data_IF_493527574567
#
_entry.id   IF_493527574567
#
_cell.length_a   1.000
_cell.length_b   1.000
_cell.length_c   1.000
_cell.angle_alpha   90.00
_cell.angle_beta   90.00
_cell.angle_gamma   90.00
#
_symmetry.space_group_name_H-M   'P 1'
#
loop_
_entity.id
_entity.type
_entity.pdbx_description
1 polymer ?
#
# COMPACT_ATOMS: atom_id res chain seq x y z
N UNK A 1 -7.52 21.42 4.22
CA UNK A 1 -8.69 21.74 4.21
C UNK A 1 -9.43 20.21 4.82
N UNK A 2 -9.95 20.38 5.96
CA UNK A 2 -10.70 19.08 6.62
C UNK A 2 -11.86 19.19 6.10
N UNK A 3 -12.71 18.09 5.56
CA UNK A 3 -14.53 18.11 5.27
C UNK A 3 -15.15 17.72 6.90
N UNK A 4 -15.77 18.88 7.00
CA UNK A 4 -16.86 18.10 8.24
C UNK A 4 -18.02 17.66 7.66
N UNK A 5 -18.37 16.31 8.76
CA UNK A 5 -19.38 15.65 7.91
C UNK A 5 -20.24 15.89 8.75
N UNK A 6 -20.08 16.69 10.12
CA UNK A 6 -21.25 17.00 10.34
C UNK A 6 -22.43 17.83 9.87
N UNK A 7 -21.53 18.86 9.02
CA UNK A 7 -22.49 20.11 8.57
C UNK A 7 -22.75 19.20 6.87
N UNK A 8 -23.97 20.22 5.82
CA UNK A 8 -23.78 20.54 4.76
C UNK A 8 -24.48 19.32 4.32
N UNK A 9 -24.28 19.60 2.86
CA UNK A 9 -25.04 18.09 1.95
C UNK A 9 -24.17 16.65 2.17
N UNK A 10 -25.02 16.00 2.04
CA UNK A 10 -24.12 14.35 2.35
C UNK A 10 -23.52 13.99 1.00
N UNK A 11 -24.20 14.15 -0.11
CA UNK A 11 -23.44 14.24 -1.40
C UNK A 11 -22.23 15.06 -1.76
N UNK A 12 -22.49 16.69 -1.35
CA UNK A 12 -20.70 17.22 -1.40
C UNK A 12 -19.74 16.93 -0.30
N UNK A 13 -19.83 16.62 0.58
CA UNK A 13 -19.21 15.67 1.38
C UNK A 13 -18.69 14.32 0.99
N UNK A 14 -19.17 13.54 0.71
CA UNK A 14 -18.55 12.23 -0.16
C UNK A 14 -17.79 12.48 -0.78
N UNK A 15 -18.26 13.23 -1.73
CA UNK A 15 -17.20 13.86 -3.05
C UNK A 15 -15.89 14.37 -2.85
N UNK A 16 -16.26 15.44 -1.73
CA UNK A 16 -14.96 16.02 -1.05
C UNK A 16 -13.82 14.75 -0.37
N UNK A 17 -14.32 13.91 -0.25
CA UNK A 17 -13.08 12.51 0.27
C UNK A 17 -13.06 11.72 -1.52
N UNK A 18 -14.06 11.41 -1.83
CA UNK A 18 -13.78 10.60 -3.22
C UNK A 18 -13.10 10.93 -4.05
N UNK A 19 -13.45 12.65 -4.57
CA UNK A 19 -12.39 12.43 -5.88
C UNK A 19 -10.88 12.64 -5.56
N UNK A 20 -10.63 13.27 -4.31
CA UNK A 20 -9.14 13.06 -3.95
C UNK A 20 -8.33 11.66 -3.97
N UNK A 21 -9.56 10.33 -3.30
CA UNK A 21 -8.75 9.13 -3.16
C UNK A 21 -8.91 8.60 -4.68
N UNK A 22 -9.71 8.93 -5.42
CA UNK A 22 -9.96 8.41 -6.96
C UNK A 22 -8.57 8.83 -7.54
N UNK A 23 -8.33 10.20 -7.60
CA UNK A 23 -7.09 10.99 -8.02
C UNK A 23 -5.70 10.32 -7.48
N UNK A 24 -6.16 10.07 -6.17
CA UNK A 24 -4.62 9.22 -6.11
C UNK A 24 -4.26 7.65 -6.24
N UNK A 25 -5.58 7.11 -6.67
CA UNK A 25 -6.11 5.77 -7.34
C UNK A 25 -5.13 5.79 -8.42
N UNK A 26 -6.06 6.58 -9.54
CA UNK A 26 -5.45 6.90 -10.82
C UNK A 26 -3.59 7.07 -10.66
N UNK A 27 -3.22 7.83 -9.69
CA UNK A 27 -1.99 8.42 -9.71
C UNK A 27 -1.03 7.25 -9.70
N UNK A 28 -1.25 5.98 -8.59
CA UNK A 28 -0.80 4.81 -8.10
C UNK A 28 -0.77 3.94 -9.27
N UNK A 29 -1.78 4.04 -10.17
CA UNK A 29 -1.86 3.46 -11.24
C UNK A 29 -1.19 3.54 -12.52
N UNK A 30 -0.54 4.74 -12.77
CA UNK A 30 -0.09 5.45 -13.92
C UNK A 30 1.53 5.26 -13.20
N UNK A 31 1.78 5.26 -12.45
CA UNK A 31 3.29 4.94 -11.85
C UNK A 31 3.60 3.61 -12.01
N UNK A 32 2.53 2.82 -11.67
CA UNK A 32 2.98 1.04 -11.44
C UNK A 32 3.01 0.47 -13.22
N UNK A 33 2.62 2.01 -14.15
CA UNK A 33 2.57 1.35 -15.22
C UNK A 33 3.58 2.36 -15.90
N UNK A 34 4.05 3.56 -15.61
CA UNK A 34 5.22 3.43 -16.16
C UNK A 34 6.58 2.76 -15.35
N UNK A 35 6.79 2.44 -14.65
CA UNK A 35 7.55 1.51 -13.94
C UNK A 35 7.90 0.26 -14.69
N UNK A 36 6.65 -0.37 -14.87
CA UNK A 36 6.87 -1.74 -15.92
C UNK A 36 7.22 -1.29 -16.90
N UNK A 37 6.94 0.30 -17.92
CA UNK A 37 7.76 0.14 -18.81
C UNK A 37 8.98 0.48 -19.18
N UNK A 38 9.53 1.45 -18.06
CA UNK A 38 10.52 1.53 -17.67
C UNK A 38 11.73 0.11 -17.72
N UNK A 39 11.54 -0.69 -16.71
CA UNK A 39 12.18 -2.24 -16.94
C UNK A 39 11.73 -3.35 -18.32
N UNK A 40 10.21 -2.75 -19.02
CA UNK A 40 10.35 -3.63 -20.19
C UNK A 40 10.76 -2.98 -21.34
N UNK A 41 12.20 -1.68 -21.31
CA UNK A 41 12.42 -1.22 -22.26
C UNK A 41 14.12 -1.37 -22.09
N UNK A 42 14.46 -2.47 -20.35
CA UNK A 42 16.09 -2.43 -20.78
C UNK A 42 16.47 -3.27 -21.68
N UNK A 43 17.41 -3.01 -22.29
CA UNK A 43 18.35 -3.68 -23.67
C UNK A 43 18.54 -4.94 -22.63
N UNK A 44 18.41 -6.09 -23.82
CA UNK A 44 18.96 -7.10 -23.87
C UNK A 44 17.91 -8.21 -22.35
N UNK A 45 17.61 -7.67 -21.76
CA UNK A 45 16.97 -8.04 -20.33
C UNK A 45 15.67 -7.70 -19.95
N UNK A 46 14.67 -6.83 -20.20
CA UNK A 46 13.45 -6.17 -20.49
C UNK A 46 12.42 -7.34 -20.09
N UNK A 47 12.35 -7.58 -20.69
CA UNK A 47 11.67 -9.15 -20.84
C UNK A 47 11.67 -9.95 -19.46
N UNK A 48 12.83 -10.78 -19.39
CA UNK A 48 13.51 -11.36 -18.26
C UNK A 48 12.84 -10.74 -17.06
N UNK A 49 13.53 -9.30 -17.10
CA UNK A 49 13.31 -8.74 -15.71
C UNK A 49 11.53 -8.69 -15.06
N UNK A 50 11.18 -7.69 -16.51
CA UNK A 50 9.70 -7.55 -16.40
C UNK A 50 9.08 -9.15 -15.68
N UNK A 51 9.15 -10.01 -16.20
CA UNK A 51 8.75 -11.52 -15.40
C UNK A 51 9.54 -11.77 -14.80
N UNK A 52 10.59 -11.66 -13.75
CA UNK A 52 11.11 -11.83 -12.73
C UNK A 52 10.29 -11.28 -11.56
N UNK A 53 10.00 -9.59 -12.00
CA UNK A 53 9.12 -8.80 -11.09
C UNK A 53 7.60 -9.40 -10.90
N UNK A 54 7.24 -9.94 -11.97
CA UNK A 54 5.79 -10.48 -12.10
C UNK A 54 5.90 -11.54 -11.06
N UNK A 55 6.57 -12.85 -10.94
CA UNK A 55 6.81 -13.90 -10.53
C UNK A 55 6.17 -12.96 -8.36
N UNK A 56 7.05 -12.02 -8.27
CA UNK A 56 6.73 -11.34 -6.70
C UNK A 56 6.02 -11.20 -6.73
N UNK A 57 4.70 -10.92 -7.63
CA UNK A 57 3.05 -10.84 -7.46
C UNK A 57 2.42 -11.44 -6.33
N UNK A 58 2.41 -12.28 -6.25
CA UNK A 58 1.70 -13.16 -4.72
C UNK A 58 2.44 -13.07 -3.98
N UNK A 59 3.81 -12.69 -3.30
CA UNK A 59 4.04 -12.02 -2.41
C UNK A 59 3.79 -10.84 -2.25
N UNK A 60 3.68 -9.55 -2.96
CA UNK A 60 3.34 -7.90 -2.70
C UNK A 60 1.31 -8.23 -2.60
N UNK A 61 0.85 -8.80 -3.15
CA UNK A 61 -0.17 -9.30 -2.79
C UNK A 61 -0.40 -9.92 -2.13
N UNK A 62 -0.31 -10.79 -1.38
CA UNK A 62 -0.64 -11.14 0.33
C UNK A 62 -0.27 -10.21 1.21
N UNK A 63 1.27 -9.50 1.09
CA UNK A 63 0.96 -8.38 2.31
C UNK A 63 0.33 -7.31 1.64
N UNK A 64 0.24 -6.87 0.93
CA UNK A 64 -1.22 -6.19 0.41
C UNK A 64 -2.45 -6.71 0.93
N UNK A 65 -2.36 -7.66 1.07
CA UNK A 65 -4.00 -7.79 1.58
C UNK A 65 -4.10 -8.28 2.90
N UNK A 66 -2.80 -8.36 3.86
CA UNK A 66 -2.55 -7.97 5.47
C UNK A 66 -2.70 -6.55 5.13
N UNK A 67 -2.37 -5.86 4.96
CA UNK A 67 -2.41 -3.91 5.21
C UNK A 67 -3.82 -3.84 4.82
N UNK A 68 -4.25 -4.29 3.91
CA UNK A 68 -6.10 -3.65 3.83
C UNK A 68 -6.68 -4.66 4.60
N UNK A 69 -6.23 -5.81 5.16
CA UNK A 69 -7.40 -6.36 5.92
C UNK A 69 -7.78 -5.20 7.84
N UNK A 70 -6.58 -4.64 8.09
CA UNK A 70 -5.91 -3.96 9.46
C UNK A 70 -6.62 -2.31 8.67
N UNK A 71 -5.84 -2.06 7.79
CA UNK A 71 -6.08 -0.80 7.92
C UNK A 71 -7.95 -0.42 7.60
N UNK A 72 -8.18 -0.95 5.86
CA UNK A 72 -9.55 -0.56 5.47
C UNK A 72 -10.68 -1.25 6.43
N UNK A 73 -9.84 -2.63 7.99
CA UNK A 73 -11.23 -2.99 8.66
C UNK A 73 -11.01 -1.57 9.66
N UNK A 74 -10.01 -1.15 10.12
CA UNK A 74 -10.27 -0.51 11.28
C UNK A 74 -10.25 0.73 10.98
N UNK A 75 -10.35 1.56 10.14
CA UNK A 75 -10.58 3.12 9.63
C UNK A 75 -12.15 2.86 9.70
N UNK A 76 -13.23 2.32 9.48
CA UNK A 76 -14.44 2.91 9.37
C UNK A 76 -14.63 2.33 11.17
N UNK A 77 -14.41 1.32 11.80
CA UNK A 77 -14.59 1.24 13.30
C UNK A 77 -14.36 2.81 13.92
N UNK A 78 -13.07 3.14 13.63
CA UNK A 78 -12.47 4.43 14.40
C UNK A 78 -13.36 5.50 13.82
N UNK A 79 -13.99 6.22 12.72
CA UNK A 79 -15.15 6.91 12.14
C UNK A 79 -15.98 6.94 13.04
N UNK A 80 -16.59 5.48 13.21
CA UNK A 80 -17.67 5.18 13.91
C UNK A 80 -17.51 5.79 15.32
N UNK A 81 -16.49 5.42 15.88
CA UNK A 81 -16.47 5.51 17.31
C UNK A 81 -16.20 7.65 17.53
N UNK A 82 -15.73 7.94 16.84
CA UNK A 82 -15.42 9.47 16.60
C UNK A 82 -17.13 9.70 15.94
N UNK A 83 -17.88 9.45 15.37
CA UNK A 83 -18.89 9.79 15.29
C UNK A 83 -20.33 9.88 16.26
N UNK A 84 -19.78 9.10 17.30
CA UNK A 84 -20.41 8.68 18.63
C UNK A 84 -19.89 9.32 19.60
N UNK A 85 -18.52 10.38 19.40
CA UNK A 85 -17.84 11.44 20.58
C UNK A 85 -17.13 10.24 20.97
N UNK A 86 -16.67 9.32 21.06
CA UNK A 86 -15.63 8.45 21.73
C UNK A 86 -14.66 8.30 21.35
N UNK A 87 -14.14 9.57 21.46
CA UNK A 87 -12.48 9.45 20.72
C UNK A 87 -11.33 8.88 21.91
N UNK A 88 -11.36 8.36 23.04
CA UNK A 88 -10.54 7.76 24.01
C UNK A 88 -10.54 5.87 22.54
N UNK A 89 -11.94 5.35 22.37
CA UNK A 89 -11.93 4.21 21.85
C UNK A 89 -11.52 4.27 20.34
N UNK A 90 -11.63 5.55 19.92
CA UNK A 90 -11.04 5.83 18.24
C UNK A 90 -9.83 6.05 18.32
N UNK A 91 -9.12 6.18 19.44
CA UNK A 91 -7.55 6.56 19.04
C UNK A 91 -6.89 5.05 19.97
N UNK A 92 -7.97 4.18 20.44
CA UNK A 92 -7.03 2.57 20.66
C UNK A 92 -7.64 1.98 19.70
N UNK A 93 -8.52 2.34 18.54
CA UNK A 93 -8.33 1.11 17.43
C UNK A 93 -7.56 1.29 16.67
N UNK A 94 -7.06 3.00 16.60
CA UNK A 94 -5.90 3.49 15.30
C UNK A 94 -4.91 3.12 16.08
N UNK A 95 -4.46 3.01 17.11
CA UNK A 95 -2.92 2.45 18.15
C UNK A 95 -2.86 1.18 17.91
N UNK A 96 -3.87 0.31 18.19
CA UNK A 96 -4.27 -1.39 17.82
C UNK A 96 -4.11 -1.69 16.45
N UNK A 97 -3.96 -0.85 15.28
CA UNK A 97 -4.15 -0.97 13.68
C UNK A 97 -2.46 -0.93 13.52
N UNK A 98 -2.27 0.59 14.22
CA UNK A 98 -0.53 0.66 13.85
C UNK A 98 0.20 -0.43 14.46
N UNK A 99 0.01 -0.55 15.36
CA UNK A 99 0.76 -2.00 16.40
C UNK A 99 0.78 -3.41 15.43
N UNK A 100 -0.40 -4.37 15.11
CA UNK A 100 -0.95 -4.75 14.32
C UNK A 100 -0.13 -4.70 12.74
N UNK A 101 -0.51 -3.53 12.24
CA UNK A 101 0.75 -3.31 11.29
C UNK A 101 2.41 -3.55 11.05
N UNK A 102 2.67 -3.13 12.51
CA UNK A 102 4.23 -3.81 12.66
C UNK A 102 4.52 -4.77 13.14
N UNK A 103 3.72 -5.38 13.82
CA UNK A 103 3.95 -6.96 13.89
C UNK A 103 3.76 -7.45 12.90
N UNK A 104 2.63 -7.33 12.29
CA UNK A 104 2.66 -8.15 10.73
C UNK A 104 3.66 -7.90 9.92
N UNK A 105 3.69 -6.74 9.97
CA UNK A 105 4.98 -6.45 8.89
C UNK A 105 6.16 -7.22 9.34
N UNK A 106 6.56 -7.29 10.33
CA UNK A 106 7.67 -7.89 10.95
C UNK A 106 7.87 -9.09 10.55
N UNK A 107 6.68 -9.51 10.84
CA UNK A 107 6.73 -11.51 10.82
C UNK A 107 6.55 -11.44 9.13
N UNK A 108 5.83 -10.73 8.25
CA UNK A 108 5.91 -11.38 7.00
C UNK A 108 7.39 -10.98 6.36
N UNK A 109 7.58 -9.91 6.80
CA UNK A 109 9.27 -9.82 6.60
C UNK A 109 10.35 -11.15 6.51
N UNK A 110 10.15 -11.46 7.93
CA UNK A 110 11.00 -12.74 8.23
C UNK A 110 10.94 -14.09 7.44
N UNK A 111 9.54 -13.95 7.69
CA UNK A 111 9.38 -15.73 6.41
C UNK A 111 9.35 -15.06 5.13
N UNK A 112 8.88 -13.78 4.48
CA UNK A 112 9.66 -13.75 3.58
C UNK A 112 10.78 -13.57 2.88
N UNK A 113 11.85 -13.80 3.41
CA UNK A 113 13.71 -13.22 3.76
C UNK A 113 13.69 -14.68 3.77
N UNK A 114 13.11 -15.72 4.81
CA UNK A 114 13.37 -16.73 4.44
C UNK A 114 13.05 -17.92 3.71
N UNK A 115 11.64 -17.67 3.21
CA UNK A 115 10.86 -18.51 2.02
C UNK A 115 10.82 -18.06 0.64
N UNK A 116 11.36 -16.84 0.15
CA UNK A 116 11.64 -16.23 -0.82
C UNK A 116 12.13 -17.38 -2.27
N UNK A 117 12.96 -17.80 -2.01
CA UNK A 117 13.26 -19.00 -2.62
C UNK A 117 12.35 -19.57 -3.21
N UNK A 118 11.92 -20.96 -2.07
CA UNK A 118 10.98 -21.55 -2.52
C UNK A 118 9.74 -21.38 -3.39
N UNK A 119 9.31 -20.25 -2.51
CA UNK A 119 8.15 -19.27 -2.86
C UNK A 119 8.46 -19.39 -4.77
N UNK A 120 9.58 -18.43 -5.01
CA UNK A 120 9.60 -17.67 -5.99
C UNK A 120 9.50 -19.19 -7.19
N UNK A 121 10.31 -20.06 -6.61
CA UNK A 121 10.14 -21.40 -7.69
C UNK A 121 8.86 -21.88 -7.49
N UNK A 122 8.25 -22.55 -6.92
CA UNK A 122 6.62 -22.80 -6.24
C UNK A 122 5.98 -21.58 -7.56
N UNK A 123 6.23 -20.54 -8.08
CA UNK A 123 5.24 -19.87 -8.78
C UNK A 123 6.14 -19.41 -10.15
N UNK A 124 7.00 -20.65 -10.37
CA UNK A 124 7.17 -21.13 -11.73
C UNK A 124 8.68 -20.23 -12.19
N UNK A 125 9.14 -19.82 -11.28
CA UNK A 125 10.97 -18.84 -11.61
C UNK A 125 11.71 -20.30 -12.10
N UNK A 126 12.31 -20.05 -13.24
CA UNK A 126 13.46 -20.54 -13.67
C UNK A 126 15.28 -19.61 -13.31
N UNK A 127 15.63 -20.87 -13.68
CA UNK A 127 17.21 -20.22 -13.54
C UNK A 127 17.61 -18.65 -13.81
N UNK A 128 17.10 -19.03 -14.61
CA UNK A 128 17.35 -17.15 -15.00
C UNK A 128 17.00 -16.05 -14.90
N UNK A 129 15.01 -16.22 -14.22
CA UNK A 129 14.02 -15.25 -13.96
C UNK A 129 14.50 -15.20 -12.66
N UNK A 130 14.72 -16.27 -12.08
CA UNK A 130 15.34 -16.26 -10.44
C UNK A 130 16.03 -15.08 -9.86
N UNK A 131 16.92 -14.87 -10.83
CA UNK A 131 18.23 -13.67 -10.17
C UNK A 131 17.37 -12.53 -9.91
N UNK A 132 16.44 -11.56 -11.13
CA UNK A 132 16.15 -10.50 -11.10
C UNK A 132 14.95 -10.45 -10.26
N UNK A 133 14.06 -11.71 -9.63
CA UNK A 133 12.73 -11.64 -8.97
C UNK A 133 13.54 -11.89 -7.60
N UNK A 134 14.50 -12.57 -7.09
CA UNK A 134 15.47 -12.35 -5.77
C UNK A 134 16.02 -10.73 -5.64
N UNK A 135 16.38 -10.41 -6.77
CA UNK A 135 16.80 -9.10 -6.14
C UNK A 135 15.78 -7.74 -5.80
N UNK A 136 14.60 -7.78 -7.09
CA UNK A 136 13.54 -7.26 -6.38
C UNK A 136 13.06 -7.51 -5.45
N UNK A 137 12.44 -8.67 -4.60
CA UNK A 137 12.05 -9.32 -3.74
C UNK A 137 12.30 -9.03 -2.42
N UNK A 138 13.96 -8.76 -2.09
CA UNK A 138 14.64 -8.70 -0.99
C UNK A 138 14.38 -7.03 -0.67
N UNK A 139 15.01 -6.55 -2.39
CA UNK A 139 14.53 -5.37 -1.69
C UNK A 139 12.83 -4.55 -1.07
N UNK A 140 12.25 -5.07 -1.42
CA UNK A 140 10.88 -4.84 -1.43
C UNK A 140 10.34 -5.34 0.19
N UNK A 141 10.72 -6.59 0.23
CA UNK A 141 10.96 -6.89 1.74
C UNK A 141 11.65 -6.40 2.96
N UNK A 142 12.55 -5.42 2.38
CA UNK A 142 13.35 -5.09 3.85
C UNK A 142 12.25 -3.47 3.53
N UNK A 143 11.50 -3.12 2.88
CA UNK A 143 10.68 -1.88 2.75
C UNK A 143 9.29 -1.98 2.98
N UNK A 144 9.01 -3.31 3.10
CA UNK A 144 7.37 -4.36 3.56
C UNK A 144 6.80 -3.59 4.73
N UNK A 145 7.75 -2.85 5.70
CA UNK A 145 7.34 -2.38 7.26
C UNK A 145 6.72 -1.47 6.57
N UNK A 146 7.54 -0.51 5.98
CA UNK A 146 7.27 0.92 5.69
C UNK A 146 5.97 1.21 4.52
N UNK A 147 5.80 0.55 3.96
CA UNK A 147 5.14 0.09 3.05
C UNK A 147 3.40 -0.11 3.43
N UNK A 148 3.26 -0.97 4.37
CA UNK A 148 2.25 -1.44 5.23
C UNK A 148 1.67 -0.47 6.48
N UNK A 149 2.85 0.44 6.55
CA UNK A 149 2.57 1.72 8.18
C UNK A 149 1.83 2.63 6.77
N UNK A 150 2.58 3.22 5.73
CA UNK A 150 1.71 4.23 4.81
C UNK A 150 0.62 4.19 4.56
N UNK A 151 0.30 2.40 3.84
CA UNK A 151 -0.75 1.88 2.93
C UNK A 151 -1.43 1.98 4.35
N UNK A 152 -1.57 1.15 4.79
CA UNK A 152 -2.27 0.61 6.31
C UNK A 152 -3.24 1.85 7.07
N UNK A 153 -2.06 3.09 7.08
CA UNK A 153 -2.72 3.96 7.86
C UNK A 153 -4.00 5.07 7.21
N UNK A 154 -3.14 5.39 5.83
CA UNK A 154 -3.69 6.28 5.07
C UNK A 154 -5.50 6.37 5.07
N UNK A 155 -5.84 4.95 5.14
CA UNK A 155 -7.40 4.81 5.03
C UNK A 155 -7.88 5.66 6.70
N UNK A 156 -7.19 5.95 7.63
CA UNK A 156 -7.56 6.47 8.80
C UNK A 156 -7.17 8.40 8.93
N UNK A 157 -6.64 8.36 7.96
CA UNK A 157 -6.07 10.06 7.57
C UNK A 157 -7.38 10.39 6.78
N UNK A 158 -7.98 9.75 5.51
CA UNK A 158 -9.01 9.65 4.89
C UNK A 158 -10.23 10.09 5.38
N UNK A 159 -10.52 8.71 6.24
CA UNK A 159 -11.52 8.91 7.57
C UNK A 159 -11.79 9.76 8.00
N UNK A 160 -10.70 10.72 8.25
CA UNK A 160 -10.74 11.76 9.33
C UNK A 160 -11.45 13.34 8.51
N UNK A 161 -11.32 13.29 7.19
CA UNK A 161 -11.39 14.34 6.34
C UNK A 161 -10.52 14.53 5.74
N UNK A 162 -9.39 14.04 6.05
CA UNK A 162 -8.43 14.78 4.92
C UNK A 162 -7.49 14.03 4.01
N UNK A 163 -8.85 14.01 3.01
CA UNK A 163 -8.86 13.38 1.78
C UNK A 163 -7.80 13.86 0.86
N UNK A 164 -7.24 15.36 0.53
CA UNK A 164 -6.57 15.60 0.13
C UNK A 164 -5.30 15.57 0.89
N UNK A 165 -4.90 15.38 1.97
CA UNK A 165 -3.45 14.65 2.20
C UNK A 165 -3.36 13.81 2.25
N UNK A 166 -4.14 12.87 2.80
CA UNK A 166 -3.73 10.78 1.63
C UNK A 166 -3.44 11.02 0.63
N UNK A 167 -4.04 11.84 -0.23
CA UNK A 167 -3.80 11.74 -1.78
C UNK A 167 -2.04 12.44 -1.98
N UNK A 168 -1.91 13.33 -1.09
CA UNK A 168 -0.73 14.29 -1.44
C UNK A 168 0.36 13.47 -1.03
N UNK A 169 0.19 12.42 0.52
CA UNK A 169 1.13 11.54 0.53
C UNK A 169 1.42 10.59 -0.62
N UNK A 170 0.48 10.21 -1.32
CA UNK A 170 0.56 9.47 -2.65
C UNK A 170 1.44 9.83 -3.94
N UNK A 171 0.43 10.98 -3.83
CA UNK A 171 1.40 12.01 -4.48
C UNK A 171 2.82 12.20 -4.50
N UNK A 172 3.45 12.38 -3.19
CA UNK A 172 4.86 12.42 -3.06
C UNK A 172 5.50 11.06 -3.68
N UNK A 173 5.09 10.07 -3.15
CA UNK A 173 5.84 8.94 -3.38
C UNK A 173 5.74 8.56 -4.89
N UNK A 174 4.58 8.54 -5.39
CA UNK A 174 4.72 8.71 -6.63
C UNK A 174 6.05 9.19 -7.76
N UNK A 175 5.83 11.01 -7.29
CA UNK A 175 7.01 11.72 -8.01
C UNK A 175 8.15 11.21 -7.91
N UNK A 176 8.85 10.64 -6.04
CA UNK A 176 10.02 10.74 -5.92
C UNK A 176 10.21 8.77 -6.55
N UNK A 177 9.23 7.82 -6.56
CA UNK A 177 9.39 7.37 -7.61
C UNK A 177 9.92 7.25 -9.20
N UNK A 178 9.00 8.20 -9.80
CA UNK A 178 9.41 8.85 -11.28
C UNK A 178 10.78 9.54 -11.22
N UNK A 179 11.03 9.91 -10.18
CA UNK A 179 12.63 10.39 -10.32
C UNK A 179 13.85 10.18 -10.29
N UNK A 180 13.81 9.05 -9.31
CA UNK A 180 14.87 8.27 -8.76
C UNK A 180 14.81 7.03 -9.83
#
# INVERSE_FOLDING_TARGET
HQTDFSTGNVYRNIMEVAVPMIIAQILNLLYNIVDRIYIGRIPEIGATALTGVGLCFPIITLITAFTYLFGNGGAPLCSMERGRGNREEAEMLMGNTFVMLIGTGVILTAIGLIFYRPILYAFGASDVTFSYAADYIRIYLLGTLFVMITLGMNPFINSQGFGNMGMLTILIGAVLNIVL
#
